data_IF_089252433212
#
_entry.id   IF_089252433212
#
_cell.length_a   1.000
_cell.length_b   1.000
_cell.length_c   1.000
_cell.angle_alpha   90.00
_cell.angle_beta   90.00
_cell.angle_gamma   90.00
#
_symmetry.space_group_name_H-M   'P 1'
#
loop_
_entity.id
_entity.type
_entity.pdbx_description
1 polymer ?
#
# COMPACT_ATOMS: atom_id res chain seq x y z
N UNK A 1 -13.90 14.87 -1.36
CA UNK A 1 -12.81 14.79 -2.64
C UNK A 1 -12.53 13.05 -2.57
N UNK A 2 -13.15 12.75 -3.59
CA UNK A 2 -13.46 11.46 -3.71
C UNK A 2 -11.52 10.82 -4.30
N UNK A 3 -11.44 10.04 -2.88
CA UNK A 3 -9.60 9.82 -3.09
C UNK A 3 -9.88 8.30 -4.23
N UNK A 4 -9.64 8.82 -5.49
CA UNK A 4 -9.15 7.50 -6.45
C UNK A 4 -8.52 6.94 -5.64
N UNK A 5 -8.93 4.61 -5.56
CA UNK A 5 -8.18 4.08 -4.57
C UNK A 5 -6.58 4.12 -6.19
N UNK A 6 -5.77 5.26 -4.79
CA UNK A 6 -4.28 5.22 -5.52
C UNK A 6 -3.45 3.55 -5.46
N UNK A 7 -3.42 2.76 -6.52
CA UNK A 7 -2.71 1.77 -6.59
C UNK A 7 -0.89 1.98 -6.33
N UNK A 8 -0.68 1.93 -5.69
CA UNK A 8 0.97 2.04 -5.11
C UNK A 8 1.90 0.64 -6.11
N UNK A 9 2.12 0.73 -6.96
CA UNK A 9 3.14 -0.56 -7.84
C UNK A 9 4.21 -0.74 -6.37
N UNK A 10 4.98 -2.32 -6.60
CA UNK A 10 5.47 -2.81 -5.95
C UNK A 10 7.33 -1.54 -6.29
N UNK A 11 8.02 -1.41 -5.56
CA UNK A 11 9.49 -0.61 -5.98
C UNK A 11 8.82 1.25 -5.85
N UNK A 12 7.75 1.56 -6.25
CA UNK A 12 7.35 3.25 -6.13
C UNK A 12 8.20 3.24 -4.23
N UNK A 13 8.31 4.50 -4.13
CA UNK A 13 8.43 5.48 -2.87
C UNK A 13 7.54 5.38 -1.90
N UNK A 14 6.73 5.10 -0.67
CA UNK A 14 5.83 5.28 -0.13
C UNK A 14 6.35 7.00 0.15
N UNK A 15 4.78 7.52 -0.03
CA UNK A 15 5.12 9.20 0.27
C UNK A 15 4.38 9.27 1.64
N UNK A 16 3.53 8.65 2.02
CA UNK A 16 2.40 8.61 2.98
C UNK A 16 2.68 7.41 3.92
N UNK A 17 2.62 7.57 5.27
CA UNK A 17 2.88 6.35 6.72
C UNK A 17 1.20 5.88 6.44
N UNK A 18 0.78 4.80 6.56
CA UNK A 18 -0.23 4.22 6.44
C UNK A 18 -0.10 2.77 6.53
N UNK A 19 -1.76 2.10 6.31
CA UNK A 19 -1.64 0.85 6.34
C UNK A 19 -2.64 0.88 4.82
N UNK A 20 -1.47 -0.17 4.46
CA UNK A 20 -1.85 -0.71 2.55
C UNK A 20 -2.35 -2.22 2.73
N UNK A 21 -3.26 -1.99 1.94
CA UNK A 21 -3.46 -3.60 1.45
C UNK A 21 -3.57 -3.84 -0.35
N UNK A 22 -3.34 -4.87 -0.31
CA UNK A 22 -3.26 -5.44 -1.71
C UNK A 22 -4.84 -5.18 -2.82
N UNK A 23 -4.47 -4.62 -3.76
CA UNK A 23 -6.11 -4.46 -4.50
C UNK A 23 -7.12 -5.57 -4.80
N UNK A 24 -6.86 -6.98 -4.35
CA UNK A 24 -7.29 -7.84 -4.57
C UNK A 24 -7.71 -8.09 -3.60
N UNK A 25 -9.51 -8.26 -3.09
CA UNK A 25 -9.87 -7.77 -1.78
C UNK A 25 -10.35 -9.29 -1.53
N UNK A 26 -9.85 -10.76 -2.04
CA UNK A 26 -9.92 -11.85 -1.21
C UNK A 26 -8.91 -12.04 -0.71
N UNK A 27 -7.83 -11.00 -0.88
CA UNK A 27 -6.41 -11.78 -0.07
C UNK A 27 -6.05 -10.71 1.20
N UNK A 28 -5.78 -11.57 2.10
CA UNK A 28 -5.39 -10.54 3.86
C UNK A 28 -4.16 -9.97 3.94
N UNK A 29 -3.65 -10.16 3.00
CA UNK A 29 -2.06 -9.45 2.40
C UNK A 29 -2.37 -7.70 3.24
N UNK A 30 -2.48 -7.79 4.12
CA UNK A 30 -1.65 -5.96 4.60
C UNK A 30 -0.74 -5.60 4.81
N UNK A 31 -0.07 -4.34 4.42
CA UNK A 31 1.28 -4.14 4.30
C UNK A 31 0.92 -3.01 5.63
N UNK A 32 1.64 -2.82 6.63
CA UNK A 32 1.82 -1.44 7.12
C UNK A 32 3.14 -0.76 7.15
N UNK A 33 2.96 0.25 6.43
CA UNK A 33 3.95 1.15 6.38
C UNK A 33 4.36 2.44 7.24
N UNK A 34 5.21 2.16 8.38
CA UNK A 34 4.96 2.59 9.74
C UNK A 34 5.92 3.61 9.92
N UNK A 35 6.16 4.80 8.68
CA UNK A 35 6.96 5.76 8.80
C UNK A 35 8.72 5.59 8.37
N UNK A 36 8.84 5.18 7.30
CA UNK A 36 10.26 5.53 6.63
C UNK A 36 9.58 6.21 5.47
N UNK A 37 10.34 7.49 5.16
CA UNK A 37 10.19 8.08 3.49
C UNK A 37 11.47 7.75 3.32
N UNK A 38 10.97 6.68 1.92
CA UNK A 38 12.53 6.63 1.16
C UNK A 38 12.37 4.98 0.97
N UNK A 39 11.52 4.29 1.68
CA UNK A 39 11.18 2.40 1.65
C UNK A 39 10.51 2.75 0.12
N UNK A 40 10.92 1.63 -0.24
CA UNK A 40 9.98 1.15 -1.48
C UNK A 40 9.15 -0.08 -1.24
N UNK A 41 7.96 -0.19 -1.60
CA UNK A 41 6.78 -1.07 -1.77
C UNK A 41 7.66 -2.18 -2.27
N UNK A 42 7.40 -3.24 -1.19
CA UNK A 42 7.74 -4.51 -0.82
C UNK A 42 6.95 -4.92 -2.68
N UNK A 43 7.90 -6.57 -2.95
CA UNK A 43 6.85 -7.43 -4.16
C UNK A 43 5.93 -8.00 -3.49
N UNK A 44 5.14 -7.67 -3.92
CA UNK A 44 4.01 -8.49 -3.79
C UNK A 44 4.13 -9.84 -3.82
N UNK A 45 3.37 -10.74 -2.67
CA UNK A 45 3.48 -12.07 -2.24
C UNK A 45 3.23 -13.19 -3.63
N UNK A 46 4.13 -14.28 -3.79
CA UNK A 46 3.73 -14.94 -5.19
C UNK A 46 2.72 -15.92 -4.78
N UNK A 47 1.31 -15.05 -5.24
CA UNK A 47 0.49 -15.57 -5.24
C UNK A 47 -0.94 -14.48 -5.46
N UNK A 48 -0.55 -13.06 -4.78
CA UNK A 48 -1.12 -12.29 -5.06
C UNK A 48 -1.69 -11.83 -6.79
N UNK A 49 -3.05 -12.14 -6.95
CA UNK A 49 -3.57 -11.43 -8.66
C UNK A 49 -3.43 -10.17 -8.86
N UNK A 50 -2.82 -9.56 -7.18
CA UNK A 50 -3.21 -8.04 -7.75
C UNK A 50 -2.15 -6.99 -8.34
N UNK A 51 -2.39 -6.16 -9.40
CA UNK A 51 -1.17 -5.19 -9.66
C UNK A 51 -0.79 -4.54 -8.50
N UNK A 52 -1.13 -4.06 -7.45
CA UNK A 52 -0.54 -3.49 -6.16
C UNK A 52 -1.24 -2.50 -5.04
N UNK A 53 -0.74 -2.14 -4.39
CA UNK A 53 -0.71 -1.78 -2.91
C UNK A 53 -2.20 -0.55 -2.66
N UNK A 54 -3.10 -0.91 -2.10
CA UNK A 54 -4.03 0.38 -1.93
C UNK A 54 -3.91 0.93 -0.86
N UNK A 55 -4.17 1.98 -0.13
CA UNK A 55 -4.35 2.84 0.97
C UNK A 55 -5.48 2.44 1.35
N UNK A 56 -5.43 1.62 2.45
CA UNK A 56 -6.91 1.75 3.19
C UNK A 56 -7.30 2.36 4.58
N UNK A 57 -6.25 2.95 5.50
CA UNK A 57 -5.83 4.05 6.07
C UNK A 57 -4.59 4.63 5.78
N UNK A 58 -4.39 5.93 5.99
CA UNK A 58 -3.37 7.05 5.84
C UNK A 58 -3.16 7.04 7.98
N UNK A 59 -2.19 6.77 8.24
CA UNK A 59 -1.79 7.51 9.64
C UNK A 59 -1.17 8.84 9.07
N UNK A 60 -2.15 9.64 9.27
CA UNK A 60 -1.47 11.41 9.15
C UNK A 60 -0.78 11.49 10.49
N UNK A 61 -0.03 11.66 11.27
CA UNK A 61 0.48 12.26 12.30
C UNK A 61 0.23 13.50 12.27
N UNK A 62 -0.22 14.37 12.86
CA UNK A 62 -0.35 15.68 12.81
C UNK A 62 0.00 16.58 14.61
#
# INVERSE_FOLDING_TARGET
MATDPHVFHPGQIVETSGIYRCDVAEDDHSFESTDVKGHRFPPLPHGCQGGGWVLQQATAHH
#
